data_IF_669694068921
#
_entry.id   IF_669694068921
#
_cell.length_a   1.000
_cell.length_b   1.000
_cell.length_c   1.000
_cell.angle_alpha   90.00
_cell.angle_beta   90.00
_cell.angle_gamma   90.00
#
_symmetry.space_group_name_H-M   'P 1'
#
loop_
_entity.id
_entity.type
_entity.pdbx_description
1 polymer ?
#
# COMPACT_ATOMS: atom_id res chain seq x y z
N UNK A 1 0.41 14.36 -13.80
CA UNK A 1 0.95 13.47 -12.24
C UNK A 1 2.57 12.74 -12.41
N UNK A 2 3.19 13.07 -11.45
CA UNK A 2 4.55 12.83 -11.80
C UNK A 2 4.44 11.17 -11.18
N UNK A 3 4.69 10.30 -11.57
CA UNK A 3 4.53 8.81 -10.95
C UNK A 3 5.59 9.04 -9.70
N UNK A 4 6.35 9.56 -10.38
CA UNK A 4 7.98 9.23 -9.39
C UNK A 4 7.84 10.28 -8.23
N UNK A 5 7.35 11.33 -8.11
CA UNK A 5 7.13 12.36 -7.15
C UNK A 5 6.13 11.41 -5.98
N UNK A 6 5.29 11.06 -6.50
CA UNK A 6 4.76 10.32 -5.83
C UNK A 6 5.08 8.97 -5.54
N UNK A 7 5.81 8.24 -5.68
CA UNK A 7 6.46 6.94 -5.26
C UNK A 7 7.47 7.76 -3.98
N UNK A 8 8.40 8.69 -4.61
CA UNK A 8 8.96 9.44 -2.97
C UNK A 8 8.56 9.77 -2.45
N UNK A 9 7.23 10.38 -2.37
CA UNK A 9 6.36 11.07 -1.13
C UNK A 9 5.89 9.84 -0.04
N UNK A 10 5.64 8.58 -0.67
CA UNK A 10 5.25 7.61 -0.25
C UNK A 10 5.98 6.68 0.56
N UNK A 11 7.21 6.99 -0.30
CA UNK A 11 8.72 6.05 0.87
C UNK A 11 8.91 7.15 1.64
N UNK A 12 8.78 8.37 1.97
CA UNK A 12 8.87 9.29 2.95
C UNK A 12 7.62 9.09 3.82
N UNK A 13 6.40 8.99 3.61
CA UNK A 13 5.32 8.74 4.23
C UNK A 13 5.81 7.45 5.00
N UNK A 14 6.07 5.74 4.57
CA UNK A 14 6.24 5.26 5.49
C UNK A 14 7.21 5.06 5.88
N UNK A 15 8.45 4.71 5.44
CA UNK A 15 9.66 4.96 6.26
C UNK A 15 10.67 5.69 6.80
N UNK A 16 10.40 6.81 5.79
CA UNK A 16 11.80 8.52 6.14
C UNK A 16 12.56 8.31 5.09
N UNK A 17 12.76 7.36 4.52
CA UNK A 17 13.36 6.65 3.32
C UNK A 17 14.75 5.87 4.43
N UNK A 18 13.99 5.14 5.32
CA UNK A 18 15.19 4.06 6.12
C UNK A 18 14.94 2.70 5.92
N UNK A 19 15.67 2.15 4.53
CA UNK A 19 15.82 1.12 4.19
C UNK A 19 15.20 0.01 5.11
N UNK A 20 15.62 0.06 6.44
CA UNK A 20 15.44 -1.08 7.59
C UNK A 20 14.60 -0.82 8.16
N UNK A 21 13.30 -0.10 8.16
CA UNK A 21 12.08 0.46 8.61
C UNK A 21 11.90 -1.01 8.96
N UNK A 22 10.97 -1.31 10.06
CA UNK A 22 10.48 -2.34 10.03
C UNK A 22 8.99 -2.29 11.06
N UNK A 23 7.87 -2.71 10.86
CA UNK A 23 6.51 -2.01 11.51
C UNK A 23 6.35 -3.16 12.77
N UNK A 24 6.14 -2.69 14.05
CA UNK A 24 5.91 -3.61 15.08
C UNK A 24 4.69 -4.31 14.95
N UNK A 25 3.77 -3.72 14.27
CA UNK A 25 2.27 -4.61 14.55
C UNK A 25 2.19 -5.17 13.10
N UNK A 26 2.79 -5.50 11.96
CA UNK A 26 2.83 -6.50 11.05
C UNK A 26 4.09 -6.74 10.52
N UNK A 27 3.84 -7.73 9.04
CA UNK A 27 5.50 -8.21 8.43
C UNK A 27 6.09 -6.63 7.64
N UNK A 28 4.98 -5.64 7.33
CA UNK A 28 5.92 -4.53 6.81
C UNK A 28 7.20 -4.09 6.80
N UNK A 29 8.04 -3.63 6.25
CA UNK A 29 9.36 -3.37 5.93
C UNK A 29 10.07 -2.67 4.67
N UNK A 30 10.82 -1.89 5.12
CA UNK A 30 11.70 -1.55 3.79
C UNK A 30 11.25 -0.38 3.63
N UNK A 31 11.61 0.03 2.34
CA UNK A 31 10.99 1.48 2.03
C UNK A 31 9.99 1.78 1.43
N UNK A 32 9.36 0.83 1.46
CA UNK A 32 7.68 0.84 0.73
C UNK A 32 6.74 0.40 1.96
N UNK A 33 7.40 0.11 2.56
CA UNK A 33 6.57 -1.21 3.77
C UNK A 33 5.86 -1.80 3.56
N UNK A 34 6.31 -2.81 2.75
CA UNK A 34 5.37 -4.10 1.81
C UNK A 34 4.98 -5.20 3.16
N UNK A 35 4.11 -5.80 3.13
CA UNK A 35 3.85 -6.99 3.87
C UNK A 35 4.36 -8.08 2.82
N UNK A 36 4.70 -9.20 3.82
CA UNK A 36 5.46 -10.47 3.35
C UNK A 36 4.55 -10.90 1.65
N UNK A 37 3.16 -11.05 1.68
CA UNK A 37 2.44 -11.64 1.01
C UNK A 37 2.54 -10.88 -0.58
N UNK A 38 2.59 -9.35 -0.41
CA UNK A 38 2.35 -8.26 -1.36
C UNK A 38 3.51 -8.12 -2.23
N UNK A 39 4.77 -8.32 -1.23
CA UNK A 39 6.04 -8.22 -1.91
C UNK A 39 6.51 -9.49 -2.71
N UNK A 40 5.90 -10.95 -2.20
CA UNK A 40 6.43 -11.65 -2.79
C UNK A 40 5.83 -11.96 -3.92
N UNK A 41 4.80 -11.24 -4.43
CA UNK A 41 4.04 -11.18 -4.96
C UNK A 41 4.10 -10.31 -6.09
N UNK A 42 4.66 -9.14 -6.04
CA UNK A 42 5.80 -8.15 -6.35
C UNK A 42 7.00 -8.40 -7.51
N UNK A 43 7.56 -9.73 -6.78
CA UNK A 43 8.67 -10.01 -7.10
C UNK A 43 9.15 -10.90 -7.77
N UNK A 44 8.05 -11.62 -7.85
CA UNK A 44 7.37 -12.91 -8.72
C UNK A 44 6.90 -12.23 -10.37
N UNK A 45 6.15 -11.11 -10.17
CA UNK A 45 5.44 -10.81 -11.55
C UNK A 45 6.38 -9.71 -12.11
N UNK A 46 7.15 -9.20 -11.41
CA UNK A 46 8.41 -8.27 -11.75
C UNK A 46 9.66 -8.05 -12.22
N UNK A 47 10.03 -9.02 -11.07
CA UNK A 47 11.84 -9.56 -11.01
C UNK A 47 11.29 -10.53 -10.70
N UNK A 48 11.15 -11.48 -11.41
CA UNK A 48 11.61 -12.84 -11.05
C UNK A 48 12.84 -13.69 -11.20
N UNK A 49 13.64 -13.23 -11.76
CA UNK A 49 14.69 -13.51 -11.83
C UNK A 49 15.57 -13.37 -10.44
N UNK A 50 15.49 -12.05 -9.47
CA UNK A 50 15.90 -12.39 -7.91
C UNK A 50 14.71 -13.31 -7.35
N UNK A 51 14.35 -13.89 -7.23
CA UNK A 51 13.84 -15.11 -6.95
C UNK A 51 14.17 -16.33 -6.95
N UNK A 52 14.52 -16.64 -8.31
CA UNK A 52 15.66 -17.66 -8.67
C UNK A 52 16.87 -18.18 -8.02
N UNK A 53 16.95 -18.93 -7.32
CA UNK A 53 17.76 -19.40 -6.24
C UNK A 53 18.09 -18.60 -4.89
N UNK A 54 17.07 -18.04 -4.84
CA UNK A 54 17.20 -17.90 -3.11
C UNK A 54 15.87 -18.71 -2.73
N UNK A 55 16.04 -18.29 -1.61
CA UNK A 55 15.35 -18.90 -0.33
C UNK A 55 13.75 -17.67 -0.30
N UNK A 56 12.69 -17.89 0.14
CA UNK A 56 11.48 -17.30 0.39
C UNK A 56 11.83 -16.20 1.49
N UNK A 57 12.82 -16.39 2.29
CA UNK A 57 12.97 -15.30 3.61
C UNK A 57 14.37 -14.44 3.00
N UNK A 58 14.97 -15.19 1.74
CA UNK A 58 16.09 -14.23 1.36
C UNK A 58 15.18 -13.18 0.12
N UNK A 59 14.39 -13.58 -0.74
CA UNK A 59 13.39 -12.72 -0.92
C UNK A 59 12.40 -11.37 -0.45
N UNK A 60 12.41 -11.99 0.66
CA UNK A 60 11.85 -11.23 1.96
C UNK A 60 12.80 -9.85 2.44
N UNK A 61 14.06 -10.46 2.33
CA UNK A 61 15.29 -9.16 2.54
C UNK A 61 15.57 -8.64 1.63
N UNK A 62 14.97 -8.60 0.79
CA UNK A 62 15.66 -7.22 -0.41
C UNK A 62 14.44 -6.81 -0.34
N UNK A 63 13.91 -6.25 0.46
CA UNK A 63 12.72 -5.47 0.52
C UNK A 63 14.13 -4.11 1.59
N UNK A 64 14.98 -4.71 1.94
CA UNK A 64 15.83 -3.37 2.44
C UNK A 64 16.60 -3.30 1.49
N UNK A 65 17.06 -3.92 0.53
CA UNK A 65 17.48 -3.02 -0.93
C UNK A 65 16.98 -1.78 -1.28
N UNK A 66 17.52 -1.24 -1.04
CA UNK A 66 17.00 0.16 -1.76
C UNK A 66 16.83 0.37 -3.47
N UNK A 67 17.43 -0.09 -3.90
CA UNK A 67 17.06 -0.51 -5.14
C UNK A 67 16.21 -0.65 -6.03
N UNK A 68 16.16 -1.96 -4.98
CA UNK A 68 14.84 -2.90 -5.75
C UNK A 68 13.85 -3.08 -4.66
N UNK A 69 13.75 -2.03 -3.59
CA UNK A 69 12.76 -1.95 -2.82
C UNK A 69 11.84 -0.79 -3.55
N UNK A 70 12.57 0.89 -4.06
CA UNK A 70 12.28 1.54 -4.69
C UNK A 70 11.56 1.08 -6.40
N UNK A 71 12.05 0.46 -6.99
CA UNK A 71 11.72 0.03 -8.68
C UNK A 71 10.39 -0.91 -7.93
N UNK A 72 10.38 -1.58 -6.64
CA UNK A 72 9.24 -2.09 -6.74
C UNK A 72 7.51 -1.35 -6.48
N UNK A 73 8.14 -0.30 -5.50
CA UNK A 73 7.52 0.61 -5.05
C UNK A 73 6.46 1.39 -6.06
N UNK A 74 7.73 1.55 -7.42
CA UNK A 74 6.96 2.42 -8.44
C UNK A 74 6.10 1.63 -9.42
N UNK A 75 6.49 0.17 -9.41
CA UNK A 75 5.72 -1.05 -10.38
C UNK A 75 4.55 -0.76 -9.68
N UNK A 76 4.26 -1.13 -8.52
CA UNK A 76 3.15 -0.83 -7.75
C UNK A 76 2.24 0.08 -7.83
N UNK A 77 3.10 1.22 -7.32
CA UNK A 77 2.17 2.25 -7.52
C UNK A 77 1.54 2.83 -9.23
N UNK A 78 2.51 1.86 -10.21
CA UNK A 78 1.76 2.12 -11.17
C UNK A 78 0.70 1.08 -11.55
N UNK A 79 0.75 0.19 -11.25
CA UNK A 79 -0.02 -0.79 -11.27
C UNK A 79 -1.55 -0.22 -10.51
N UNK A 80 -1.28 0.26 -9.46
CA UNK A 80 -2.72 0.90 -8.59
C UNK A 80 -3.17 2.14 -9.72
N UNK A 81 -2.07 2.65 -10.33
CA UNK A 81 -2.72 3.79 -11.24
C UNK A 81 -3.87 3.21 -12.38
N UNK A 82 -3.31 1.92 -13.05
CA UNK A 82 -3.78 1.37 -14.22
C UNK A 82 -5.22 0.81 -13.44
N UNK A 83 -5.19 0.17 -12.27
CA UNK A 83 -6.19 -0.65 -11.59
C UNK A 83 -7.95 0.50 -11.53
N UNK A 84 -6.90 1.74 -11.02
CA UNK A 84 -7.68 3.00 -10.61
C UNK A 84 -8.33 3.32 -11.85
N UNK A 85 -7.37 3.97 -13.02
CA UNK A 85 -8.24 4.01 -14.16
C UNK A 85 -9.49 3.06 -14.71
N UNK A 86 -8.91 2.12 -14.72
CA UNK A 86 -9.54 0.97 -15.67
C UNK A 86 -11.42 1.28 -14.81
N UNK A 87 -11.47 1.56 -14.26
CA UNK A 87 -12.57 1.20 -12.95
C UNK A 87 -13.13 2.94 -13.17
N UNK A 88 -12.73 4.14 -13.97
CA UNK A 88 -13.14 5.21 -14.17
C UNK A 88 -12.63 6.01 -12.53
N UNK A 89 -11.88 5.82 -11.64
CA UNK A 89 -11.49 6.29 -10.20
C UNK A 89 -10.63 7.69 -10.49
N UNK A 90 -10.40 8.10 -9.72
CA UNK A 90 -9.77 9.66 -9.80
C UNK A 90 -8.13 8.32 -9.34
N UNK A 91 -7.03 9.39 -10.26
CA UNK A 91 -5.88 8.87 -9.39
C UNK A 91 -5.16 10.40 -9.58
N UNK A 92 -4.91 10.47 -8.11
CA UNK A 92 -4.47 11.41 -7.05
C UNK A 92 -3.28 10.82 -6.25
N UNK A 93 -2.25 11.94 -5.77
CA UNK A 93 -1.64 11.19 -4.76
C UNK A 93 -2.30 10.18 -3.92
N UNK A 94 -3.02 11.36 -3.46
CA UNK A 94 -4.00 10.44 -2.15
C UNK A 94 -4.60 8.84 -1.97
N UNK A 95 -5.25 9.01 -3.88
CA UNK A 95 -5.42 7.85 -3.55
C UNK A 95 -4.68 6.73 -4.38
N UNK A 96 -3.83 7.14 -4.78
CA UNK A 96 -2.41 6.08 -4.90
C UNK A 96 -1.88 5.68 -3.49
N UNK A 97 -1.63 6.68 -2.73
CA UNK A 97 -1.51 6.68 -1.51
C UNK A 97 -2.43 5.32 -0.51
N UNK A 98 -3.79 5.71 -0.90
CA UNK A 98 -4.89 4.77 -0.63
C UNK A 98 -4.26 3.13 -0.49
N UNK A 99 -4.28 3.36 -2.39
CA UNK A 99 -4.32 1.83 -2.88
C UNK A 99 -2.89 1.43 -2.26
N UNK A 100 -1.83 1.90 -2.24
CA UNK A 100 -0.38 1.70 -1.65
C UNK A 100 -0.91 1.15 -0.17
N UNK A 101 -1.73 1.24 0.76
CA UNK A 101 -2.35 0.93 2.04
C UNK A 101 -3.30 0.14 2.34
N UNK A 102 -4.11 0.22 1.42
CA UNK A 102 -4.99 -0.62 1.02
C UNK A 102 -5.28 -1.94 0.08
N UNK A 103 -4.50 -1.89 -0.91
CA UNK A 103 -4.27 -2.42 -2.44
C UNK A 103 -5.15 -1.98 -2.91
N UNK A 104 -5.14 -2.29 -4.35
CA UNK A 104 -6.32 -1.77 -5.28
C UNK A 104 -7.68 -2.20 -5.32
N UNK A 105 -7.64 -3.47 -4.76
CA UNK A 105 -9.06 -4.03 -4.74
C UNK A 105 -9.41 -3.54 -3.70
N UNK A 106 -8.71 -2.74 -2.25
CA UNK A 106 -9.30 -2.13 -0.79
C UNK A 106 -9.78 -0.50 -1.48
N UNK A 107 -8.69 -0.20 -2.22
CA UNK A 107 -9.04 1.47 -2.76
C UNK A 107 -10.16 1.61 -3.71
N UNK A 108 -10.22 1.00 -4.62
CA UNK A 108 -11.61 0.74 -5.39
C UNK A 108 -12.69 0.56 -4.48
N UNK A 109 -12.70 -0.24 -3.60
CA UNK A 109 -13.84 -0.76 -2.80
C UNK A 109 -14.26 0.62 -1.71
N UNK A 110 -12.86 1.46 -1.17
CA UNK A 110 -13.35 2.38 -0.16
C UNK A 110 -13.67 3.62 -1.44
N UNK A 111 -13.61 3.53 -2.19
CA UNK A 111 -13.75 4.88 -3.46
C UNK A 111 -15.17 4.74 -3.94
N UNK A 112 -15.39 3.42 -3.62
CA UNK A 112 -17.21 3.20 -4.36
C UNK A 112 -18.01 2.99 -3.28
N UNK A 113 -17.54 2.96 -1.91
CA UNK A 113 -18.81 3.37 -0.70
C UNK A 113 -19.45 4.37 -0.42
N UNK A 114 -20.09 3.93 0.25
CA UNK A 114 -20.23 5.60 1.19
C UNK A 114 -20.25 6.39 2.31
N UNK A 115 -20.02 7.29 2.55
CA UNK A 115 -19.32 7.92 3.00
C UNK A 115 -19.24 7.78 4.80
N UNK A 116 -20.02 7.28 5.20
CA UNK A 116 -20.39 7.12 6.36
C UNK A 116 -20.09 5.71 6.51
N UNK A 117 -19.71 4.81 5.45
CA UNK A 117 -19.43 2.97 5.61
C UNK A 117 -18.37 3.09 6.42
N UNK A 118 -18.58 1.86 7.13
CA UNK A 118 -17.47 1.74 8.12
C UNK A 118 -16.04 1.33 7.19
N UNK A 119 -14.89 1.98 7.37
CA UNK A 119 -13.52 1.80 6.84
C UNK A 119 -13.23 0.37 6.68
N UNK A 120 -12.67 -0.23 7.91
CA UNK A 120 -12.11 -1.33 8.20
C UNK A 120 -13.04 -2.71 7.50
N UNK A 121 -14.55 -2.18 7.82
CA UNK A 121 -15.17 -3.40 7.20
C UNK A 121 -14.99 -3.66 5.91
N UNK A 122 -15.35 -2.08 5.11
CA UNK A 122 -14.99 -2.14 3.80
C UNK A 122 -14.09 -2.79 2.92
N UNK A 123 -12.22 -2.51 3.44
CA UNK A 123 -11.79 -3.10 3.30
C UNK A 123 -11.69 -4.77 3.24
N UNK A 124 -11.80 -4.92 4.70
CA UNK A 124 -12.39 -6.38 4.71
C UNK A 124 -12.99 -6.69 3.37
N UNK A 125 -14.02 -6.70 3.03
CA UNK A 125 -15.09 -7.11 2.11
C UNK A 125 -14.51 -7.06 0.68
N UNK A 126 -13.16 -6.29 0.67
CA UNK A 126 -12.98 -5.84 -0.81
C UNK A 126 -12.22 -7.12 -1.26
N UNK A 127 -11.87 -7.95 -0.71
CA UNK A 127 -10.81 -9.40 -0.51
C UNK A 127 -11.61 -10.54 -0.51
N UNK A 128 -11.73 -10.95 -1.74
CA UNK A 128 -12.57 -12.02 -2.39
C UNK A 128 -11.94 -13.28 -1.68
N UNK A 129 -10.92 -13.53 -1.31
CA UNK A 129 -10.77 -15.07 -0.68
C UNK A 129 -11.57 -14.89 0.69
N UNK A 130 -11.83 -14.17 1.59
CA UNK A 130 -12.48 -13.90 2.74
C UNK A 130 -11.34 -13.61 3.86
N UNK A 131 -10.30 -14.31 3.58
CA UNK A 131 -8.67 -13.91 4.41
C UNK A 131 -8.67 -12.80 5.26
N UNK A 132 -8.77 -11.77 5.04
CA UNK A 132 -9.26 -10.16 5.68
C UNK A 132 -9.98 -10.15 6.31
N UNK A 133 -9.51 -10.22 8.00
CA UNK A 133 -11.06 -9.69 8.73
C UNK A 133 -10.96 -8.03 9.02
N UNK A 134 -11.99 -7.70 9.57
CA UNK A 134 -11.69 -6.91 10.20
C UNK A 134 -11.03 -6.50 11.60
N UNK A 135 -11.08 -7.72 11.93
CA UNK A 135 -10.23 -7.06 13.27
C UNK A 135 -8.84 -6.95 12.89
N UNK A 136 -8.00 -7.85 12.41
CA UNK A 136 -6.80 -8.13 11.70
C UNK A 136 -6.59 -7.00 11.36
N UNK A 137 -7.27 -6.00 10.70
CA UNK A 137 -7.00 -4.57 9.90
C UNK A 137 -6.80 -3.33 11.08
N UNK A 138 -7.82 -3.86 12.18
CA UNK A 138 -7.48 -2.93 13.38
C UNK A 138 -6.29 -3.37 13.94
N UNK A 139 -6.17 -4.51 14.32
CA UNK A 139 -5.40 -4.96 14.96
C UNK A 139 -3.63 -4.38 14.65
N UNK A 140 -3.30 -4.19 13.16
CA UNK A 140 -2.69 -3.96 12.57
C UNK A 140 -2.49 -2.39 12.42
N UNK A 141 -3.57 -1.99 12.86
CA UNK A 141 -3.67 -0.33 12.01
C UNK A 141 -4.94 0.22 13.29
N UNK A 142 -4.84 0.38 14.91
CA UNK A 142 -5.95 0.61 15.31
C UNK A 142 -6.52 2.04 14.96
N UNK A 143 -5.87 2.82 14.22
CA UNK A 143 -6.57 3.99 13.65
C UNK A 143 -7.53 3.91 13.16
N UNK A 144 -8.04 2.80 12.65
CA UNK A 144 -8.96 2.47 11.88
C UNK A 144 -10.55 2.10 12.30
N UNK A 145 -10.06 2.03 13.79
CA UNK A 145 -11.49 1.13 14.29
C UNK A 145 -12.98 2.29 14.68
N UNK A 146 -12.49 3.81 14.40
CA UNK A 146 -13.42 4.20 14.35
C UNK A 146 -13.22 5.28 13.12
N UNK A 147 -12.84 4.93 11.91
CA UNK A 147 -12.66 5.55 10.46
C UNK A 147 -14.15 5.03 9.74
N UNK A 148 -14.73 6.19 9.25
CA UNK A 148 -15.74 5.88 8.03
C UNK A 148 -14.75 6.07 7.17
N UNK A 149 -15.46 5.47 5.34
CA UNK A 149 -14.66 5.95 4.31
C UNK A 149 -14.18 7.47 3.90
N UNK A 150 -14.77 7.95 4.12
CA UNK A 150 -14.71 9.97 4.45
C UNK A 150 -13.32 9.82 5.18
N UNK A 151 -13.27 9.11 6.82
CA UNK A 151 -11.71 9.58 7.31
C UNK A 151 -11.19 9.28 6.28
N UNK A 152 -10.80 7.97 6.25
CA UNK A 152 -9.54 7.41 5.47
C UNK A 152 -9.42 8.09 4.26
N UNK A 153 -10.38 8.37 3.35
CA UNK A 153 -10.13 8.89 2.32
C UNK A 153 -9.37 10.57 2.43
N UNK A 154 -9.66 11.03 3.48
CA UNK A 154 -9.17 12.25 4.23
C UNK A 154 -8.13 12.13 4.58
N UNK A 155 -7.44 10.79 5.67
CA UNK A 155 -6.44 10.63 5.85
C UNK A 155 -5.19 10.62 4.92
N UNK A 156 -5.40 9.48 3.76
CA UNK A 156 -4.29 9.28 2.72
C UNK A 156 -4.34 10.72 1.66
N UNK A 157 -5.29 11.54 1.82
CA UNK A 157 -4.73 12.82 1.05
C UNK A 157 -4.32 13.96 2.20
N UNK A 158 -4.13 13.76 3.61
CA UNK A 158 -3.28 14.38 4.41
C UNK A 158 -1.54 13.63 4.12
N UNK A 159 -1.82 12.62 3.96
CA UNK A 159 -0.54 11.73 4.39
C UNK A 159 0.23 12.49 3.07
N UNK A 160 -0.45 12.75 1.84
CA UNK A 160 0.17 13.24 0.33
C UNK A 160 0.60 14.08 0.12
N UNK A 161 0.02 15.35 1.21
CA UNK A 161 0.28 17.01 0.86
C UNK A 161 1.99 17.23 0.92
N UNK A 162 1.99 17.67 -0.03
CA UNK A 162 3.66 18.43 -0.24
C UNK A 162 3.52 19.10 1.41
N UNK A 163 4.07 19.25 1.95
CA UNK A 163 5.03 20.16 2.96
C UNK A 163 5.81 20.91 2.69
N UNK A 164 5.12 22.25 2.21
CA UNK A 164 6.01 23.45 2.02
C UNK A 164 6.77 23.64 3.00
N UNK A 165 7.77 23.69 2.85
CA UNK A 165 9.21 24.51 4.69
C UNK A 165 9.17 25.79 4.06
#
# INVERSE_FOLDING_TARGET
MNIDAVVEQIISVESNGDPNAKNKRSSAMGLGQFLDETWLVLIRAHRPDLAKGRSEGDVLELRRDVSVARELTTRFTERNAHGLRKRGLPVTPGTLYLAHFAGAAGAIAILSALEEADAASTMAGADATGRTKREKLVKANPFLERFTVADLKNWADRKMRIRRS
#
